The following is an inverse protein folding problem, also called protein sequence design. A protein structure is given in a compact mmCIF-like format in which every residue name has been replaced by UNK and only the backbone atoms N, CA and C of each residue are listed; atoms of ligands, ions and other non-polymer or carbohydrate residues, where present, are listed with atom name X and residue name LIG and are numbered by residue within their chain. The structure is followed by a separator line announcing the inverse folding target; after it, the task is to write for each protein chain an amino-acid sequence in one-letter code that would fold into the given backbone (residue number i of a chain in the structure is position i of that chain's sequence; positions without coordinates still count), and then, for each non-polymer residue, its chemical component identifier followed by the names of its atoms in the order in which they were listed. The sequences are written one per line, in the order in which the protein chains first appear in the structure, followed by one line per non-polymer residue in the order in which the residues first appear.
data_IF_422246062575
#
_entry.id   IF_422246062575
#
_cell.length_a   1.000
_cell.length_b   1.000
_cell.length_c   1.000
_cell.angle_alpha   90.00
_cell.angle_beta   90.00
_cell.angle_gamma   90.00
#
_symmetry.space_group_name_H-M   'P 1'
#
loop_
_entity.id
_entity.type
_entity.pdbx_description
1 polymer ?
#
# COMPACT_ATOMS: atom_id res chain seq x y z
N UNK A 1 -30.88 -22.95 35.59
CA UNK A 1 -29.08 -22.98 35.96
C UNK A 1 -28.91 -23.45 34.31
N UNK A 2 -29.06 -24.63 33.92
CA UNK A 2 -28.79 -25.32 32.74
C UNK A 2 -29.15 -23.95 31.74
N UNK A 3 -30.29 -23.25 31.75
CA UNK A 3 -30.70 -22.46 30.90
C UNK A 3 -30.09 -21.28 30.62
N UNK A 4 -29.49 -20.52 31.50
CA UNK A 4 -28.31 -19.41 31.71
C UNK A 4 -26.81 -19.76 31.50
N UNK A 5 -26.29 -20.88 31.33
CA UNK A 5 -25.15 -21.84 30.96
C UNK A 5 -25.43 -21.29 29.40
N UNK A 6 -26.86 -21.95 28.91
CA UNK A 6 -26.94 -21.92 27.45
C UNK A 6 -27.00 -20.57 27.07
N UNK A 7 -27.39 -19.39 27.73
CA UNK A 7 -27.19 -18.02 27.19
C UNK A 7 -26.12 -17.97 27.31
N UNK A 8 -25.36 -17.79 28.19
CA UNK A 8 -24.02 -17.63 28.51
C UNK A 8 -22.71 -18.12 27.08
N UNK A 9 -23.26 -19.28 26.84
CA UNK A 9 -22.26 -19.90 25.82
C UNK A 9 -22.30 -19.41 24.33
N UNK A 10 -24.18 -18.78 23.83
CA UNK A 10 -24.24 -18.66 22.96
C UNK A 10 -23.47 -16.79 22.79
N UNK A 11 -24.45 -15.79 24.16
CA UNK A 11 -23.36 -14.47 23.79
C UNK A 11 -21.85 -14.51 23.52
N UNK A 12 -20.96 -15.70 24.36
CA UNK A 12 -19.86 -15.76 24.09
C UNK A 12 -19.27 -16.26 22.41
N UNK A 13 -20.24 -17.22 21.78
CA UNK A 13 -19.72 -17.06 20.49
C UNK A 13 -20.10 -16.02 19.93
N UNK A 14 -21.37 -15.20 20.19
CA UNK A 14 -21.17 -13.99 19.41
C UNK A 14 -20.51 -13.12 19.31
N UNK A 15 -19.79 -12.74 20.80
CA UNK A 15 -18.60 -12.14 21.26
C UNK A 15 -17.21 -12.25 20.09
N UNK A 16 -16.94 -13.45 19.76
CA UNK A 16 -15.70 -14.25 19.03
C UNK A 16 -15.96 -13.79 17.52
N UNK A 17 -17.13 -13.55 16.95
CA UNK A 17 -17.06 -12.43 15.51
C UNK A 17 -16.49 -10.64 15.71
N UNK A 18 -16.46 -9.98 16.40
CA UNK A 18 -15.88 -9.53 16.56
C UNK A 18 -14.38 -8.80 16.31
N UNK A 19 -13.98 -9.44 15.66
CA UNK A 19 -12.50 -8.94 15.23
C UNK A 19 -13.25 -8.63 13.52
N UNK A 20 -13.50 -7.45 13.76
CA UNK A 20 -13.33 -6.58 12.30
C UNK A 20 -11.92 -5.92 12.33
N UNK A 21 -11.14 -6.58 11.29
CA UNK A 21 -10.33 -6.24 10.88
C UNK A 21 -10.54 -4.99 9.91
N UNK A 22 -9.87 -3.93 10.52
CA UNK A 22 -10.44 -2.29 10.16
C UNK A 22 -10.10 -2.29 8.40
N UNK A 23 -10.88 -2.62 7.48
CA UNK A 23 -10.92 -2.31 6.27
C UNK A 23 -10.55 -0.88 5.84
N UNK A 24 -9.42 -0.43 6.28
CA UNK A 24 -9.01 0.92 5.67
C UNK A 24 -9.40 0.36 4.02
N UNK A 25 -10.50 0.62 3.54
CA UNK A 25 -10.67 0.32 2.12
C UNK A 25 -9.45 1.41 1.33
N UNK A 26 -9.01 1.11 0.25
CA UNK A 26 -8.17 1.97 -0.52
C UNK A 26 -9.13 2.62 -1.19
N UNK A 27 -10.38 2.59 -0.94
CA UNK A 27 -11.48 3.69 -1.34
C UNK A 27 -11.70 5.11 -0.60
N UNK A 28 -11.27 4.98 0.86
CA UNK A 28 -11.39 5.70 1.80
C UNK A 28 -10.12 6.53 2.41
N UNK A 29 -9.32 5.63 2.21
CA UNK A 29 -8.16 6.63 2.06
C UNK A 29 -7.76 7.80 0.86
N UNK A 30 -7.21 9.02 2.37
CA UNK A 30 -7.28 9.99 1.04
C UNK A 30 -5.82 10.30 0.49
N UNK A 31 -6.21 10.74 -0.84
CA UNK A 31 -4.92 10.50 -2.01
C UNK A 31 -3.41 11.39 -1.46
N UNK A 32 -2.65 10.78 -1.09
CA UNK A 32 -1.36 11.28 -0.73
C UNK A 32 -0.61 11.57 -1.96
N UNK A 33 -0.31 12.55 -2.74
CA UNK A 33 0.75 12.51 -3.84
C UNK A 33 1.71 11.95 -3.57
N UNK A 34 2.27 12.08 -2.11
CA UNK A 34 3.43 12.20 -1.73
C UNK A 34 3.76 11.16 -1.91
N UNK A 35 2.98 9.84 -1.17
CA UNK A 35 3.18 8.52 -0.91
C UNK A 35 3.14 7.84 -2.22
N UNK A 36 2.47 8.60 -2.92
CA UNK A 36 2.17 8.09 -5.05
C UNK A 36 3.45 8.29 -5.55
N UNK A 37 4.41 9.20 -5.21
CA UNK A 37 5.43 9.67 -5.84
C UNK A 37 6.51 8.52 -5.54
N UNK A 38 6.75 8.75 -3.74
CA UNK A 38 7.85 7.02 -3.32
C UNK A 38 7.37 5.90 -3.86
N UNK A 39 5.82 5.47 -3.85
CA UNK A 39 5.94 4.10 -4.44
C UNK A 39 5.94 4.12 -5.92
N UNK A 40 6.08 4.99 -6.81
CA UNK A 40 5.95 4.90 -8.21
C UNK A 40 7.85 4.27 -7.86
N UNK A 41 8.71 5.56 -6.80
CA UNK A 41 9.90 5.32 -7.20
C UNK A 41 11.09 4.28 -6.74
N UNK A 42 10.02 3.36 -5.63
CA UNK A 42 10.44 2.43 -5.29
C UNK A 42 10.01 1.28 -5.98
N UNK A 43 9.01 1.08 -7.11
CA UNK A 43 8.66 -0.13 -8.28
C UNK A 43 9.66 0.58 -9.23
N UNK A 44 10.19 1.70 -9.69
CA UNK A 44 11.42 2.10 -10.24
C UNK A 44 12.22 1.26 -10.12
N UNK A 45 13.06 1.50 -8.74
CA UNK A 45 14.03 0.69 -8.47
C UNK A 45 14.04 -0.60 -8.21
N UNK A 46 12.83 -1.17 -8.10
CA UNK A 46 12.63 -2.51 -7.94
C UNK A 46 13.28 -3.63 -9.52
N UNK A 47 12.47 -2.60 -10.39
CA UNK A 47 12.82 -2.88 -11.74
C UNK A 47 13.88 -2.70 -11.87
N UNK A 48 14.77 -2.22 -12.01
CA UNK A 48 16.08 -1.83 -12.12
C UNK A 48 17.26 -2.88 -11.24
N UNK A 49 16.56 -3.44 -10.10
CA UNK A 49 17.19 -4.47 -9.74
C UNK A 49 16.82 -6.05 -10.39
N UNK A 50 16.04 -5.92 -11.36
CA UNK A 50 15.58 -6.97 -11.81
C UNK A 50 16.25 -7.16 -13.31
N UNK A 51 17.00 -6.11 -13.91
CA UNK A 51 17.40 -5.65 -14.83
C UNK A 51 15.91 -5.47 -16.18
N UNK A 52 15.50 -5.15 -15.49
CA UNK A 52 13.49 -4.44 -16.52
C UNK A 52 13.63 -2.61 -17.13
N UNK A 53 14.38 -2.04 -17.22
CA UNK A 53 14.57 -0.95 -17.33
C UNK A 53 13.24 -0.16 -17.90
N UNK A 54 13.26 -0.78 -19.32
CA UNK A 54 11.90 -0.06 -20.13
C UNK A 54 10.66 0.22 -18.93
N UNK A 55 10.44 -1.08 -17.92
CA UNK A 55 9.26 -0.83 -16.99
C UNK A 55 10.35 0.10 -16.10
N UNK A 56 11.28 0.40 -15.09
CA UNK A 56 11.57 1.37 -14.18
C UNK A 56 11.92 2.54 -14.99
N UNK A 57 12.21 3.06 -15.97
CA UNK A 57 11.67 3.86 -17.11
C UNK A 57 10.06 4.51 -16.75
N UNK A 58 9.27 3.75 -17.08
CA UNK A 58 7.75 4.13 -17.22
C UNK A 58 7.07 4.06 -15.60
N UNK A 59 7.76 3.80 -14.65
CA UNK A 59 7.22 4.26 -12.83
C UNK A 59 8.12 4.95 -12.42
N UNK A 60 9.36 5.41 -12.79
CA UNK A 60 10.03 6.54 -12.70
C UNK A 60 9.40 7.89 -13.04
N UNK A 61 9.05 8.04 -14.49
CA UNK A 61 9.01 9.06 -15.45
C UNK A 61 6.85 9.42 -14.71
N UNK A 62 5.98 8.26 -14.09
CA UNK A 62 4.92 8.73 -13.40
C UNK A 62 5.28 9.48 -11.94
N UNK A 63 6.32 9.01 -11.65
CA UNK A 63 6.64 9.46 -9.98
C UNK A 63 6.71 10.99 -10.29
N UNK A 64 7.51 11.61 -11.88
CA UNK A 64 8.42 12.91 -11.73
C UNK A 64 7.06 13.57 -12.55
N UNK A 65 6.21 12.67 -13.41
CA UNK A 65 4.92 13.41 -13.70
C UNK A 65 3.86 13.98 -12.18
N UNK A 66 4.20 13.19 -11.20
CA UNK A 66 3.33 14.01 -9.84
C UNK A 66 4.30 14.71 -9.40
N UNK A 67 5.82 14.89 -9.15
CA UNK A 67 6.83 15.73 -8.63
C UNK A 67 7.97 15.69 -9.68
N UNK A 68 8.18 16.44 -10.45
CA UNK A 68 9.64 16.74 -11.20
C UNK A 68 10.55 16.84 -10.78
N UNK A 69 10.60 17.53 -9.65
CA UNK A 69 11.88 17.75 -8.60
C UNK A 69 11.73 16.82 -7.48
N UNK A 70 11.23 15.42 -7.65
CA UNK A 70 11.98 14.69 -6.66
C UNK A 70 12.95 13.60 -6.67
N UNK A 71 13.98 14.07 -5.76
CA UNK A 71 15.05 14.23 -5.72
C UNK A 71 15.48 12.16 -5.83
N UNK A 72 14.85 11.34 -5.30
CA UNK A 72 14.81 9.98 -5.13
C UNK A 72 14.84 9.36 -6.21
N UNK A 73 13.32 10.20 -7.14
CA UNK A 73 13.20 9.48 -8.65
C UNK A 73 14.36 10.15 -9.64
N UNK A 74 14.67 11.18 -9.44
CA UNK A 74 15.80 11.69 -10.46
C UNK A 74 16.98 10.93 -10.34
N UNK A 75 17.49 10.31 -9.29
CA UNK A 75 18.61 9.76 -8.58
C UNK A 75 18.12 8.68 -9.40
N UNK A 76 17.17 7.89 -9.14
CA UNK A 76 16.66 6.23 -9.73
C UNK A 76 16.86 6.40 -11.12
N UNK A 77 16.29 7.64 -11.83
CA UNK A 77 16.70 7.76 -13.44
C UNK A 77 18.10 7.72 -13.95
N UNK A 78 19.25 7.71 -13.20
CA UNK A 78 20.90 8.06 -13.18
C UNK A 78 21.19 7.07 -13.82
N UNK A 79 20.50 5.81 -13.13
CA UNK A 79 20.96 4.77 -13.17
C UNK A 79 20.34 3.42 -14.41
N UNK A 80 19.23 4.19 -14.98
CA UNK A 80 19.09 4.09 -16.41
C UNK A 80 19.90 4.43 -17.85
N UNK A 81 21.17 5.57 -17.56
CA UNK A 81 22.10 6.26 -18.37
C UNK A 81 23.35 5.49 -18.07
#
# INVERSE_FOLDING_TARGET
MKSVQLVILLCCSLFLSACMTTIESRLTRKKDPEKAVENYTQLGLGYIQQGRFARARARLNRALEINQDYAPANNSMSLLL
#
